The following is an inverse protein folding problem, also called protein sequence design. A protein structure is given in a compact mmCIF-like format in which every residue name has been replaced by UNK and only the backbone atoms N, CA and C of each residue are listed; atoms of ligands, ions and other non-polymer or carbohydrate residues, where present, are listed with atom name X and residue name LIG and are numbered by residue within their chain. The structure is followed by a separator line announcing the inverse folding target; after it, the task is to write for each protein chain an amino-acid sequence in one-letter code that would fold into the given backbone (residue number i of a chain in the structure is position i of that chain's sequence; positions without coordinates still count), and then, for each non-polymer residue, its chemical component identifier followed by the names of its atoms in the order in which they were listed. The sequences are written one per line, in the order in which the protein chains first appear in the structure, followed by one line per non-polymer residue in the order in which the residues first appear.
data_IF_449403528448
#
_entry.id   IF_449403528448
#
_cell.length_a   1.000
_cell.length_b   1.000
_cell.length_c   1.000
_cell.angle_alpha   90.00
_cell.angle_beta   90.00
_cell.angle_gamma   90.00
#
_symmetry.space_group_name_H-M   'P 1'
#
loop_
_entity.id
_entity.type
_entity.pdbx_description
1 polymer ?
#
# COMPACT_ATOMS: atom_id res chain seq x y z
N UNK A 1 4.90 4.74 -14.69
CA UNK A 1 5.47 4.17 -13.77
C UNK A 1 6.83 4.70 -13.86
N UNK A 2 7.13 5.26 -13.15
CA UNK A 2 8.80 5.49 -13.01
C UNK A 2 9.37 4.41 -11.93
N UNK A 3 10.78 3.79 -12.97
CA UNK A 3 11.30 2.59 -11.93
C UNK A 3 13.09 3.46 -12.36
N UNK A 4 13.54 3.94 -11.25
CA UNK A 4 15.03 4.66 -11.29
C UNK A 4 16.16 3.16 -11.22
N UNK A 5 16.77 2.97 -12.52
CA UNK A 5 17.63 1.65 -12.30
C UNK A 5 18.43 1.69 -11.05
N UNK A 6 19.20 2.83 -10.55
CA UNK A 6 20.31 3.02 -9.62
C UNK A 6 19.91 2.29 -8.28
N UNK A 7 18.58 2.85 -8.25
CA UNK A 7 18.17 2.25 -6.55
C UNK A 7 16.83 1.33 -6.55
N UNK A 8 16.10 1.35 -7.72
CA UNK A 8 15.13 0.47 -8.01
C UNK A 8 14.24 1.12 -7.70
N UNK A 9 13.41 2.16 -7.87
CA UNK A 9 12.72 2.85 -6.40
C UNK A 9 10.96 3.00 -7.13
N UNK A 10 10.07 2.91 -7.43
CA UNK A 10 8.88 2.81 -7.92
C UNK A 10 7.86 3.39 -6.95
N UNK A 11 7.49 4.75 -7.65
CA UNK A 11 6.48 5.77 -7.06
C UNK A 11 4.73 5.77 -8.66
N UNK A 12 3.83 5.61 -7.51
CA UNK A 12 2.75 5.54 -8.10
C UNK A 12 1.97 6.53 -7.14
N UNK A 13 0.48 7.11 -7.86
CA UNK A 13 -0.68 7.84 -7.20
C UNK A 13 -1.13 6.65 -6.38
N UNK A 14 -2.04 6.77 -5.62
CA UNK A 14 -3.20 5.33 -4.94
C UNK A 14 -3.82 4.65 -6.01
N UNK A 15 -4.27 5.24 -6.36
CA UNK A 15 -4.96 5.20 -7.79
C UNK A 15 -4.72 4.38 -8.90
N UNK A 16 -3.32 4.40 -8.97
CA UNK A 16 -2.47 3.83 -9.98
C UNK A 16 -2.41 2.39 -9.63
N UNK A 17 -1.88 2.46 -8.26
CA UNK A 17 -1.70 1.06 -8.08
C UNK A 17 -2.69 0.48 -7.38
N UNK A 18 -3.47 0.70 -6.84
CA UNK A 18 -4.64 0.03 -6.08
C UNK A 18 -6.12 0.42 -6.54
N UNK A 19 -5.70 0.53 -8.04
CA UNK A 19 -6.94 0.96 -9.12
C UNK A 19 -7.62 -0.22 -9.10
N UNK A 20 -8.94 -0.22 -10.13
CA UNK A 20 -9.89 -1.53 -10.20
C UNK A 20 -9.21 -2.25 -11.11
N UNK A 21 -7.84 -2.35 -11.71
CA UNK A 21 -7.21 -3.10 -12.92
C UNK A 21 -5.95 -4.30 -11.96
N UNK A 22 -5.89 -3.70 -10.65
CA UNK A 22 -4.75 -3.90 -9.93
C UNK A 22 -5.20 -5.52 -9.08
N UNK A 23 -4.37 -5.95 -9.09
CA UNK A 23 -4.64 -7.31 -7.98
C UNK A 23 -3.17 -7.57 -7.47
N UNK A 24 -3.31 -8.86 -6.38
CA UNK A 24 -1.70 -9.71 -6.07
C UNK A 24 -1.04 -9.89 -6.85
N UNK A 25 -1.38 -10.35 -8.33
CA UNK A 25 -0.95 -11.25 -9.05
C UNK A 25 0.38 -9.48 -9.58
N UNK A 26 -0.45 -8.13 -10.07
CA UNK A 26 0.62 -7.11 -10.29
C UNK A 26 1.76 -6.67 -9.41
N UNK A 27 1.01 -6.56 -8.00
CA UNK A 27 2.08 -6.71 -7.02
C UNK A 27 3.18 -7.35 -6.89
N UNK A 28 2.91 -8.80 -6.81
CA UNK A 28 4.50 -9.75 -7.15
C UNK A 28 5.24 -9.47 -8.32
N UNK A 29 4.70 -9.17 -9.09
CA UNK A 29 5.37 -9.07 -10.43
C UNK A 29 6.39 -7.67 -10.37
N UNK A 30 5.77 -6.37 -9.75
CA UNK A 30 5.95 -5.28 -9.03
C UNK A 30 7.35 -5.59 -8.46
N UNK A 31 7.15 -6.53 -7.25
CA UNK A 31 8.17 -6.42 -6.28
C UNK A 31 9.47 -7.26 -6.74
N UNK A 32 9.58 -8.01 -8.24
CA UNK A 32 10.41 -8.47 -8.67
C UNK A 32 11.52 -7.26 -8.98
N UNK A 33 10.90 -6.44 -9.04
CA UNK A 33 11.53 -4.99 -10.30
C UNK A 33 12.30 -3.62 -9.04
N UNK A 34 11.70 -3.78 -7.85
CA UNK A 34 11.93 -2.71 -7.10
C UNK A 34 12.37 -3.30 -5.68
N UNK A 35 13.08 -2.12 -4.88
CA UNK A 35 13.56 -2.11 -3.37
C UNK A 35 12.72 -1.42 -2.97
N UNK A 36 11.97 -0.30 -3.57
CA UNK A 36 11.17 0.28 -2.54
C UNK A 36 10.15 1.27 -3.14
N UNK A 37 8.91 1.07 -2.73
CA UNK A 37 7.64 1.84 -3.10
C UNK A 37 7.76 3.34 -2.34
N UNK A 38 7.06 4.33 -3.65
CA UNK A 38 6.77 5.00 -2.88
C UNK A 38 5.05 5.57 -3.32
N UNK A 39 4.24 5.32 -2.68
CA UNK A 39 2.42 5.27 -2.63
C UNK A 39 2.17 7.04 -2.28
N UNK A 40 1.39 7.68 -3.29
CA UNK A 40 1.01 9.12 -2.85
C UNK A 40 -0.62 9.06 -2.61
N UNK A 41 -0.71 9.98 -2.09
CA UNK A 41 -2.14 10.02 -2.14
C UNK A 41 -3.45 8.91 -1.69
N UNK A 42 -2.75 8.13 -0.56
CA UNK A 42 -3.39 7.87 -0.27
C UNK A 42 -4.81 7.95 1.05
N UNK A 43 -6.00 7.66 0.38
CA UNK A 43 -7.27 8.73 0.94
C UNK A 43 -7.36 7.53 2.17
N UNK A 44 -8.69 8.35 2.64
CA UNK A 44 -9.27 7.90 3.95
C UNK A 44 -10.18 6.68 3.43
N UNK A 45 -10.07 5.41 4.20
CA UNK A 45 -10.66 4.56 3.63
C UNK A 45 -11.90 4.79 4.82
N UNK A 46 -13.60 3.81 3.69
CA UNK A 46 -14.68 3.58 4.68
C UNK A 46 -15.43 2.57 3.95
N UNK A 47 -16.66 2.64 4.17
CA UNK A 47 -17.66 1.74 2.82
C UNK A 47 -17.74 1.65 1.40
N UNK A 48 -17.53 3.10 1.23
CA UNK A 48 -17.54 3.15 -0.35
C UNK A 48 -16.49 2.93 -1.24
N UNK A 49 -15.56 2.76 -0.31
CA UNK A 49 -14.08 2.35 -1.02
C UNK A 49 -13.22 1.15 -0.08
N UNK A 50 -14.45 0.21 -0.31
CA UNK A 50 -13.87 -0.76 0.71
C UNK A 50 -13.26 -1.70 0.01
N UNK A 51 -13.50 -1.71 -1.53
CA UNK A 51 -12.65 -2.59 -2.75
C UNK A 51 -11.06 -1.86 -2.92
N UNK A 52 -10.98 -0.69 -2.66
CA UNK A 52 -10.04 0.05 -2.98
C UNK A 52 -8.56 -0.16 -1.26
N UNK A 53 -9.74 -0.39 -0.30
CA UNK A 53 -8.80 -0.66 1.19
C UNK A 53 -8.38 -2.12 0.77
N UNK A 54 -9.82 -3.38 0.21
CA UNK A 54 -9.19 -4.75 0.01
C UNK A 54 -7.48 -4.68 -0.66
N UNK A 55 -7.71 -3.87 -1.64
CA UNK A 55 -6.23 -3.85 -2.98
C UNK A 55 -5.11 -3.30 -1.52
N UNK A 56 -5.60 -2.23 -1.03
CA UNK A 56 -4.40 -1.50 0.10
C UNK A 56 -3.43 -2.62 0.24
N UNK A 57 -4.44 -3.85 1.19
CA UNK A 57 -4.06 -4.55 2.38
C UNK A 57 -3.48 -5.54 1.40
N UNK A 58 -4.15 -5.91 0.48
CA UNK A 58 -2.82 -7.17 -0.37
C UNK A 58 -1.57 -6.66 -0.53
N UNK A 59 -1.80 -5.36 -1.29
CA UNK A 59 -0.58 -4.64 -1.50
C UNK A 59 0.51 -4.66 0.10
N UNK A 60 0.06 -4.22 1.18
CA UNK A 60 0.93 -4.24 1.95
C UNK A 60 1.33 -5.76 2.52
N UNK A 61 0.65 -6.70 2.19
CA UNK A 61 1.02 -8.03 2.68
C UNK A 61 2.11 -8.17 2.16
N UNK A 62 1.98 -7.96 0.80
CA UNK A 62 3.36 -8.52 -0.45
C UNK A 62 4.39 -7.98 -0.09
N UNK A 63 4.32 -6.71 -0.15
CA UNK A 63 5.54 -5.79 0.93
C UNK A 63 5.94 -6.14 1.59
N UNK A 64 5.44 -6.56 2.79
CA UNK A 64 6.23 -6.26 3.99
C UNK A 64 6.40 -7.99 3.96
N UNK A 65 5.94 -9.17 3.44
CA UNK A 65 6.35 -10.66 3.41
C UNK A 65 7.61 -10.47 2.43
N UNK A 66 7.77 -9.48 1.60
CA UNK A 66 9.30 -9.15 0.70
C UNK A 66 9.73 -8.06 1.12
N UNK A 67 9.75 -7.80 2.26
CA UNK A 67 10.65 -6.91 2.97
C UNK A 67 10.90 -5.85 2.26
N UNK A 68 10.10 -5.31 0.75
CA UNK A 68 10.01 -3.84 0.44
C UNK A 68 9.85 -2.79 0.85
N UNK A 69 10.69 -1.55 0.95
CA UNK A 69 10.51 -0.48 1.98
C UNK A 69 9.76 0.21 1.45
N UNK A 70 8.65 0.59 2.37
CA UNK A 70 7.32 1.77 2.07
C UNK A 70 7.41 3.35 2.37
N UNK A 71 7.15 3.77 1.38
CA UNK A 71 7.05 5.53 1.88
C UNK A 71 5.45 5.50 1.75
N UNK A 72 4.64 6.74 2.42
CA UNK A 72 3.46 6.75 1.87
C UNK A 72 3.02 8.14 2.22
N UNK A 73 2.11 8.84 1.15
CA UNK A 73 1.83 10.00 1.59
C UNK A 73 0.37 9.85 1.72
N UNK A 74 -0.30 10.13 2.73
CA UNK A 74 -1.87 9.85 3.33
C UNK A 74 -2.40 11.48 3.55
N UNK A 75 -4.29 11.09 3.75
CA UNK A 75 -4.71 12.78 4.19
C UNK A 75 -4.78 12.56 5.57
N UNK A 76 -4.45 11.47 6.22
CA UNK A 76 -4.48 11.78 7.46
C UNK A 76 -3.31 10.72 7.90
N UNK A 77 -2.77 10.46 9.34
CA UNK A 77 -1.97 9.73 9.87
C UNK A 77 -2.38 8.69 9.98
N UNK A 78 -1.27 7.45 9.66
CA UNK A 78 -1.46 6.23 9.22
C UNK A 78 -2.37 5.63 10.60
N UNK A 79 -2.45 5.82 12.21
CA UNK A 79 -3.26 5.22 12.67
C UNK A 79 -4.57 6.08 12.94
N UNK A 80 -5.19 7.21 11.78
CA UNK A 80 -6.35 7.68 12.27
C UNK A 80 -6.85 7.49 10.78
N UNK A 81 -6.54 6.51 9.75
CA UNK A 81 -6.96 6.30 8.59
C UNK A 81 -8.73 5.30 9.02
N UNK A 82 -9.36 5.97 8.31
CA UNK A 82 -10.83 5.06 8.54
C UNK A 82 -10.79 3.69 8.01
N UNK A 83 -11.71 2.80 7.98
CA UNK A 83 -11.55 1.46 7.49
C UNK A 83 -13.36 1.54 7.03
N UNK A 84 -13.49 0.34 6.46
CA UNK A 84 -14.46 -0.34 5.84
C UNK A 84 -14.78 -1.27 7.34
N UNK A 85 -16.57 -1.04 7.54
CA UNK A 85 -16.95 -1.68 8.73
C UNK A 85 -16.02 -3.17 8.72
N UNK A 86 -15.76 -3.93 7.80
CA UNK A 86 -16.25 -5.48 7.39
C UNK A 86 -14.77 -5.61 7.11
N UNK A 87 -13.77 -4.59 7.06
CA UNK A 87 -12.41 -5.01 7.01
C UNK A 87 -11.71 -4.15 8.40
N UNK A 88 -12.38 -4.10 9.20
CA UNK A 88 -11.60 -3.33 10.38
C UNK A 88 -10.64 -3.92 10.59
N UNK A 89 -10.83 -5.06 11.13
CA UNK A 89 -9.74 -6.58 12.03
C UNK A 89 -8.63 -6.26 11.07
N UNK A 90 -8.53 -6.54 9.75
CA UNK A 90 -7.46 -7.22 8.73
C UNK A 90 -7.13 -5.55 8.76
N UNK A 91 -7.19 -4.30 8.78
CA UNK A 91 -6.68 -3.32 8.42
C UNK A 91 -6.00 -2.80 9.63
N UNK A 92 -6.25 -2.98 10.68
CA UNK A 92 -5.78 -3.17 12.52
C UNK A 92 -4.10 -3.89 12.04
N UNK A 93 -4.43 -5.32 11.55
CA UNK A 93 -3.19 -5.76 11.29
C UNK A 93 -2.34 -4.73 10.19
N UNK A 94 -2.83 -4.34 9.16
CA UNK A 94 -2.22 -3.69 8.03
C UNK A 94 -1.71 -2.21 8.65
N UNK A 95 -2.34 -1.98 9.39
CA UNK A 95 -1.66 -0.64 10.43
C UNK A 95 -0.42 -0.74 11.21
N UNK A 96 -0.93 -2.08 11.93
CA UNK A 96 0.77 -2.14 12.30
C UNK A 96 1.93 -2.64 12.10
N UNK A 97 1.68 -3.42 10.82
CA UNK A 97 2.58 -3.58 9.96
C UNK A 97 3.11 -2.11 9.11
N UNK A 98 2.49 -1.41 8.59
CA UNK A 98 2.82 -0.11 8.16
C UNK A 98 3.72 1.12 9.08
N UNK A 99 2.91 0.61 10.30
CA UNK A 99 4.34 1.01 11.49
C UNK A 99 5.54 0.62 11.65
N UNK A 100 5.33 -0.83 11.64
CA UNK A 100 6.71 -1.48 11.42
C UNK A 100 7.72 -1.27 10.47
N UNK A 101 7.10 -1.01 9.45
CA UNK A 101 8.11 -0.87 8.14
C UNK A 101 8.54 0.77 8.45
N UNK A 102 7.91 2.03 8.67
CA UNK A 102 8.05 2.95 8.80
C UNK A 102 9.16 3.39 9.58
N UNK A 103 9.28 2.34 10.94
CA UNK A 103 10.04 2.54 12.17
C UNK A 103 11.78 2.10 11.30
N UNK A 104 11.73 1.12 10.25
CA UNK A 104 12.92 0.89 9.76
C UNK A 104 13.70 2.05 8.70
#
# INVERSE_FOLDING_TARGET
MCIRDSNRIARFQFNEICGDDRGTEDYLELIKLIDRLIVENVPNFGNTNSNLQERFINLIDVLYDNKIKLYLSTEKEISDLGSAYHLKDKFNRTISRLLEMKSQ
#
